data_IF_069826001700
#
_entry.id   IF_069826001700
#
_cell.length_a   1.000
_cell.length_b   1.000
_cell.length_c   1.000
_cell.angle_alpha   90.00
_cell.angle_beta   90.00
_cell.angle_gamma   90.00
#
_symmetry.space_group_name_H-M   'P 1'
#
loop_
_entity.id
_entity.type
_entity.pdbx_description
1 polymer ?
#
# COMPACT_ATOMS: atom_id res chain seq x y z
N UNK A 1 3.50 14.23 1.94
CA UNK A 1 2.70 13.34 1.22
C UNK A 1 1.76 13.39 1.83
N UNK A 2 0.39 13.39 1.69
CA UNK A 2 -0.88 13.76 2.40
C UNK A 2 -1.92 12.31 2.22
N UNK A 3 -1.80 11.69 3.84
CA UNK A 3 -3.24 10.73 3.30
C UNK A 3 -4.52 10.93 2.64
N UNK A 4 -4.69 10.69 1.64
CA UNK A 4 -5.85 11.06 1.10
C UNK A 4 -6.61 10.24 1.85
N UNK A 5 -7.43 11.02 2.70
CA UNK A 5 -8.77 10.31 3.52
C UNK A 5 -10.12 10.16 2.14
N UNK A 6 -10.35 8.61 1.90
CA UNK A 6 -11.69 8.81 1.02
C UNK A 6 -12.48 9.61 1.29
N UNK A 7 -13.66 9.84 0.42
CA UNK A 7 -15.24 10.24 0.84
C UNK A 7 -15.63 9.68 1.85
N UNK A 8 -16.17 10.47 2.85
CA UNK A 8 -16.77 9.69 3.65
C UNK A 8 -18.18 9.01 3.44
N UNK A 9 -18.36 7.79 3.44
CA UNK A 9 -19.96 7.00 3.21
C UNK A 9 -20.99 7.59 4.20
N UNK A 10 -21.90 7.95 4.16
CA UNK A 10 -22.80 8.27 5.00
C UNK A 10 -23.99 7.46 4.99
N UNK A 11 -24.39 7.24 6.04
CA UNK A 11 -25.06 6.25 6.44
C UNK A 11 -26.65 6.93 7.40
N UNK A 12 -27.80 6.50 7.12
CA UNK A 12 -29.24 7.08 7.47
C UNK A 12 -29.45 5.71 8.36
N UNK A 13 -29.15 5.82 9.49
CA UNK A 13 -30.35 5.12 10.49
C UNK A 13 -31.67 5.57 11.01
N UNK A 14 -32.75 4.31 10.95
CA UNK A 14 -34.09 5.24 11.37
C UNK A 14 -34.29 4.06 12.59
N UNK A 15 -34.15 4.21 13.46
CA UNK A 15 -34.56 3.04 14.21
C UNK A 15 -35.86 3.45 15.09
N UNK A 16 -37.07 2.31 14.54
CA UNK A 16 -38.05 2.77 15.21
C UNK A 16 -38.91 1.62 16.72
N UNK A 17 -39.25 2.31 17.77
CA UNK A 17 -39.77 1.97 18.92
C UNK A 17 -41.14 1.09 18.53
N UNK A 18 -40.37 0.04 19.98
CA UNK A 18 -41.15 -1.57 19.98
C UNK A 18 -42.65 -1.14 19.34
N UNK A 19 -43.42 0.00 20.05
CA UNK A 19 -44.93 0.40 19.63
C UNK A 19 -45.13 1.32 18.49
N UNK A 20 -44.19 1.67 17.53
CA UNK A 20 -44.02 2.53 16.64
C UNK A 20 -44.17 3.99 16.30
N UNK A 21 -44.55 4.45 17.85
CA UNK A 21 -44.92 5.77 18.17
C UNK A 21 -43.18 7.02 18.11
N UNK A 22 -42.46 6.42 18.41
CA UNK A 22 -41.04 6.86 18.85
C UNK A 22 -40.08 6.10 17.51
N UNK A 23 -39.66 7.29 16.77
CA UNK A 23 -38.37 7.33 15.99
C UNK A 23 -37.58 8.05 16.23
N UNK A 24 -36.29 7.47 16.13
CA UNK A 24 -34.94 7.80 15.97
C UNK A 24 -34.43 7.71 15.20
N UNK A 25 -33.72 8.88 14.22
CA UNK A 25 -32.55 8.64 12.97
C UNK A 25 -31.28 9.29 13.39
N UNK A 26 -30.22 8.58 13.24
CA UNK A 26 -28.88 8.56 12.96
C UNK A 26 -28.25 9.26 11.99
N UNK A 27 -27.27 9.98 11.56
CA UNK A 27 -26.58 10.26 10.77
C UNK A 27 -25.00 9.63 11.24
N UNK A 28 -24.68 8.32 10.16
CA UNK A 28 -22.96 7.81 10.84
C UNK A 28 -22.29 8.37 9.52
N UNK A 29 -21.15 8.87 9.47
CA UNK A 29 -19.63 9.06 8.97
C UNK A 29 -18.68 7.78 9.12
N UNK A 30 -18.80 7.11 8.18
CA UNK A 30 -17.83 5.83 7.57
C UNK A 30 -16.43 6.75 7.20
N UNK A 31 -15.51 6.89 7.86
CA UNK A 31 -14.16 7.35 7.06
C UNK A 31 -13.37 6.13 7.03
N UNK A 32 -13.54 5.70 5.91
CA UNK A 32 -12.61 4.95 5.50
C UNK A 32 -11.01 5.53 4.75
N UNK A 33 -9.75 5.10 5.72
CA UNK A 33 -8.80 5.49 5.46
C UNK A 33 -7.80 4.68 4.49
N UNK A 34 -7.99 4.32 3.33
CA UNK A 34 -7.18 3.48 1.97
C UNK A 34 -5.90 3.91 2.35
N UNK A 35 -4.94 3.18 2.32
CA UNK A 35 -3.52 3.68 2.55
C UNK A 35 -2.89 3.04 0.98
N UNK A 36 -2.58 4.07 0.32
CA UNK A 36 -1.94 3.66 -1.05
C UNK A 36 -0.56 3.66 -0.56
N UNK A 37 -0.15 2.37 -2.02
CA UNK A 37 1.28 2.16 -2.07
C UNK A 37 1.81 3.39 -2.91
N UNK A 38 2.04 4.12 -2.16
CA UNK A 38 3.14 5.74 -3.06
C UNK A 38 4.17 4.70 -3.91
N UNK A 39 4.77 4.03 -3.28
CA UNK A 39 5.72 3.40 -4.03
C UNK A 39 5.70 2.50 -5.22
N UNK A 40 4.31 1.88 -5.46
CA UNK A 40 3.91 0.68 -6.17
C UNK A 40 4.40 1.54 -7.67
N UNK A 41 5.34 0.53 -8.50
CA UNK A 41 5.14 1.55 -10.03
C UNK A 41 6.14 2.17 -10.08
N UNK A 42 6.58 2.87 -8.90
CA UNK A 42 7.39 4.20 -9.14
C UNK A 42 8.75 3.39 -9.90
N UNK A 43 9.77 4.07 -10.99
CA UNK A 43 10.78 4.04 -11.27
C UNK A 43 11.60 3.47 -9.96
N UNK A 44 12.77 2.51 -9.40
CA UNK A 44 13.54 2.44 -8.69
C UNK A 44 15.29 2.29 -9.26
N UNK A 45 16.09 2.83 -8.52
CA UNK A 45 17.36 2.53 -8.59
C UNK A 45 18.42 2.03 -7.55
N UNK A 46 19.17 1.40 -7.97
CA UNK A 46 19.98 0.81 -6.53
C UNK A 46 21.70 1.07 -6.94
N UNK A 47 22.42 1.09 -5.77
CA UNK A 47 23.69 1.60 -5.90
C UNK A 47 24.62 0.32 -7.03
N UNK A 48 24.00 -0.61 -7.08
CA UNK A 48 24.62 -1.88 -8.15
C UNK A 48 23.46 -2.98 -8.08
N UNK A 49 23.66 -3.42 -8.88
CA UNK A 49 22.84 -4.37 -9.25
C UNK A 49 23.87 -5.94 -9.24
N UNK A 50 23.07 -6.93 -7.84
CA UNK A 50 24.05 -8.34 -8.28
C UNK A 50 23.85 -9.25 -9.52
N UNK A 51 25.00 -9.51 -9.86
CA UNK A 51 24.21 -10.76 -11.51
C UNK A 51 23.68 -12.05 -10.49
N UNK A 52 23.00 -12.47 -11.36
CA UNK A 52 22.84 -14.08 -10.54
C UNK A 52 22.28 -14.54 -12.39
N UNK A 53 21.96 -15.76 -11.74
CA UNK A 53 20.96 -16.79 -12.49
C UNK A 53 19.92 -16.45 -13.04
N UNK A 54 19.15 -15.93 -12.23
CA UNK A 54 17.71 -15.15 -12.43
C UNK A 54 17.90 -13.78 -12.55
N UNK A 55 17.05 -13.18 -13.19
CA UNK A 55 16.58 -11.31 -13.60
C UNK A 55 16.53 -10.58 -11.85
N UNK A 56 17.53 -10.13 -11.63
CA UNK A 56 17.87 -8.98 -10.62
C UNK A 56 17.53 -7.53 -11.02
N UNK A 57 17.10 -7.27 -10.33
CA UNK A 57 16.57 -5.58 -11.02
C UNK A 57 15.99 -4.92 -9.53
N UNK A 58 16.20 -3.16 -9.28
CA UNK A 58 15.77 -2.37 -8.46
C UNK A 58 14.18 -2.35 -8.36
N UNK A 59 13.76 -2.56 -9.46
CA UNK A 59 12.53 -2.38 -9.90
C UNK A 59 11.28 -3.27 -9.27
N UNK A 60 11.84 -4.60 -8.24
CA UNK A 60 11.69 -5.57 -8.01
C UNK A 60 10.78 -4.73 -6.35
N UNK A 61 12.02 -3.85 -5.70
CA UNK A 61 11.29 -3.41 -4.62
C UNK A 61 9.92 -2.77 -4.72
N UNK A 62 9.34 -2.56 -6.03
CA UNK A 62 8.09 -1.65 -5.93
C UNK A 62 7.04 -2.13 -7.25
N UNK A 63 7.45 -3.67 -7.44
CA UNK A 63 6.33 -4.63 -7.83
C UNK A 63 5.07 -4.94 -7.51
N UNK A 64 4.87 -4.69 -5.97
CA UNK A 64 3.85 -4.87 -5.48
C UNK A 64 3.69 -6.28 -4.83
N UNK A 65 5.03 -6.99 -5.38
CA UNK A 65 4.46 -8.81 -4.29
C UNK A 65 5.81 -8.33 -3.77
N UNK A 66 5.29 -9.17 -2.33
CA UNK A 66 5.95 -8.91 -0.88
C UNK A 66 6.87 -10.70 -1.01
N UNK A 67 6.89 -11.28 -1.80
CA UNK A 67 7.56 -12.47 -1.66
C UNK A 67 9.12 -12.41 -1.44
N UNK A 68 9.75 -12.90 -0.22
CA UNK A 68 11.06 -12.66 0.21
C UNK A 68 12.15 -13.37 -0.63
N UNK A 69 11.71 -14.70 -0.94
CA UNK A 69 12.54 -15.49 -1.79
C UNK A 69 13.12 -14.91 -3.00
N UNK A 70 14.91 -15.39 -2.74
CA UNK A 70 15.49 -14.74 -3.91
C UNK A 70 15.05 -15.11 -5.15
N UNK A 71 14.78 -16.18 -5.09
CA UNK A 71 14.83 -16.91 -6.38
C UNK A 71 13.51 -17.16 -7.01
N UNK A 72 12.14 -15.95 -6.39
CA UNK A 72 11.05 -15.96 -7.03
C UNK A 72 10.94 -14.61 -7.92
N UNK A 73 12.38 -14.22 -8.31
CA UNK A 73 12.10 -12.60 -8.93
C UNK A 73 11.17 -11.23 -8.52
N UNK A 74 11.01 -11.21 -7.65
CA UNK A 74 10.69 -10.69 -6.59
C UNK A 74 11.31 -9.31 -5.45
N UNK A 75 12.88 -9.79 -5.37
CA UNK A 75 13.71 -8.81 -4.28
C UNK A 75 14.49 -8.30 -5.41
N UNK A 76 15.10 -7.16 -4.59
CA UNK A 76 16.23 -6.20 -4.95
C UNK A 76 17.62 -7.35 -4.27
N UNK A 77 19.23 -6.79 -5.04
CA UNK A 77 20.17 -7.24 -4.32
C UNK A 77 21.22 -6.79 -5.12
N UNK A 78 22.10 -5.90 -4.25
CA UNK A 78 22.83 -5.24 -4.66
C UNK A 78 24.35 -6.33 -4.41
N UNK A 79 25.52 -5.25 -4.85
CA UNK A 79 26.69 -6.23 -4.30
C UNK A 79 27.22 -5.98 -3.03
N UNK A 80 28.27 -6.93 -2.82
CA UNK A 80 28.69 -6.71 -1.31
C UNK A 80 29.85 -5.47 -1.46
N UNK A 81 28.86 -3.98 -0.93
CA UNK A 81 29.83 -2.53 -1.15
C UNK A 81 29.34 -2.21 0.34
N UNK A 82 30.32 -1.08 0.90
CA UNK A 82 30.20 -0.74 1.96
C UNK A 82 29.25 1.07 1.42
N UNK A 83 27.87 0.97 2.24
CA UNK A 83 27.50 2.19 1.45
C UNK A 83 26.24 1.38 0.48
N UNK A 84 26.14 0.26 0.60
CA UNK A 84 24.52 -0.16 -0.71
C UNK A 84 23.45 0.67 0.03
N UNK A 85 22.86 1.06 -1.52
CA UNK A 85 21.57 1.94 -1.43
C UNK A 85 20.77 0.88 -2.25
N UNK A 86 19.46 1.88 -1.96
CA UNK A 86 18.37 1.73 -3.00
C UNK A 86 17.14 2.91 -2.93
N UNK A 87 16.59 3.39 -3.72
CA UNK A 87 15.99 4.85 -4.26
C UNK A 87 15.17 4.99 -5.22
N UNK A 88 14.02 5.47 -4.92
CA UNK A 88 12.75 5.40 -5.85
C UNK A 88 13.10 6.91 -6.17
N UNK A 89 12.94 7.04 -7.51
CA UNK A 89 12.70 7.90 -8.70
C UNK A 89 11.53 8.94 -8.28
#
# INVERSE_FOLDING_TARGET
MPIVASDPVIYTVTATGRRGHDTATVVILLLVSVTTNLALGKPATESSTYPYSIPVAASYAVDGNTNGEFLNSSTTHTNIEQGAWCRLI
#
